data_IF_181121367515
#
_entry.id   IF_181121367515
#
_cell.length_a   1.000
_cell.length_b   1.000
_cell.length_c   1.000
_cell.angle_alpha   90.00
_cell.angle_beta   90.00
_cell.angle_gamma   90.00
#
_symmetry.space_group_name_H-M   'P 1'
#
loop_
_entity.id
_entity.type
_entity.pdbx_description
1 polymer ?
#
# COMPACT_ATOMS: atom_id res chain seq x y z
N UNK A 1 -15.37 0.44 21.88
CA UNK A 1 -14.67 0.97 22.92
C UNK A 1 -14.19 2.04 22.46
N UNK A 2 -14.59 3.38 22.94
CA UNK A 2 -14.37 4.68 23.05
C UNK A 2 -12.99 4.96 23.54
N UNK A 3 -11.77 4.98 22.76
CA UNK A 3 -10.28 5.78 22.88
C UNK A 3 -10.73 7.31 23.63
N UNK A 4 -10.53 7.13 25.24
CA UNK A 4 -10.26 8.08 25.87
C UNK A 4 -9.01 9.10 24.88
N UNK A 5 -9.13 10.20 24.43
CA UNK A 5 -8.05 11.22 24.05
C UNK A 5 -7.34 11.58 25.51
N UNK A 6 -6.67 10.40 25.50
CA UNK A 6 -5.42 11.14 27.01
C UNK A 6 -4.26 12.04 25.71
N UNK A 7 -4.25 13.30 26.04
CA UNK A 7 -4.05 14.58 25.41
C UNK A 7 -2.71 13.94 24.70
N UNK A 8 -2.62 13.71 23.42
CA UNK A 8 -1.52 13.62 22.88
C UNK A 8 -0.70 15.07 23.10
N UNK A 9 0.86 14.40 23.52
CA UNK A 9 1.71 15.64 24.18
C UNK A 9 2.16 16.22 23.36
N UNK A 10 1.48 16.27 21.72
CA UNK A 10 2.19 17.20 21.04
C UNK A 10 0.86 18.61 20.54
N UNK A 11 1.05 19.69 19.75
CA UNK A 11 0.79 20.14 19.16
C UNK A 11 0.67 20.08 17.53
N UNK A 12 -0.05 19.88 16.66
CA UNK A 12 -0.67 19.70 15.02
C UNK A 12 -0.24 21.33 14.77
N UNK A 13 0.08 21.79 13.81
CA UNK A 13 -0.20 22.96 13.00
C UNK A 13 -1.12 22.86 12.02
N UNK A 14 -2.75 23.43 13.04
CA UNK A 14 -3.81 23.50 12.31
C UNK A 14 -3.93 24.72 11.19
N UNK A 15 -3.33 25.16 11.26
CA UNK A 15 -3.49 26.43 10.15
C UNK A 15 -2.93 25.90 8.89
N UNK A 16 -2.18 24.58 8.74
CA UNK A 16 -1.65 23.85 7.65
C UNK A 16 -2.58 22.78 7.17
N UNK A 17 -3.32 22.56 6.37
CA UNK A 17 -4.20 21.73 6.02
C UNK A 17 -3.28 19.93 5.26
N UNK A 18 -4.00 19.22 5.31
CA UNK A 18 -3.34 17.69 4.63
C UNK A 18 -4.53 17.72 3.43
N UNK A 19 -3.70 17.29 2.37
CA UNK A 19 -4.72 16.91 1.11
C UNK A 19 -4.04 15.63 1.02
N UNK A 20 -4.90 14.53 1.04
CA UNK A 20 -4.58 13.00 0.73
C UNK A 20 -4.60 13.01 -1.51
N UNK A 21 -3.92 12.69 -1.61
CA UNK A 21 -3.56 12.63 -3.34
C UNK A 21 -3.59 11.03 -3.15
N UNK A 22 -4.25 10.77 -4.40
CA UNK A 22 -4.17 9.71 -5.40
C UNK A 22 -4.79 9.83 -6.73
N UNK A 23 -4.51 9.24 -7.46
CA UNK A 23 -4.76 9.18 -8.54
C UNK A 23 -5.08 7.64 -9.39
N UNK A 24 -4.98 6.65 -8.63
CA UNK A 24 -5.48 5.55 -8.94
C UNK A 24 -6.74 5.15 -8.81
N UNK A 25 -7.92 4.21 -9.91
CA UNK A 25 -9.15 4.69 -9.70
C UNK A 25 -9.34 3.27 -8.27
N UNK A 26 -9.02 3.38 -7.29
CA UNK A 26 -9.44 2.94 -6.31
C UNK A 26 -10.28 3.37 -5.26
N UNK A 27 -11.71 3.00 -4.78
CA UNK A 27 -12.39 4.25 -4.43
C UNK A 27 -12.97 3.38 -2.37
N UNK A 28 -12.66 2.05 -2.88
CA UNK A 28 -12.21 1.51 -1.30
C UNK A 28 -10.87 1.56 -0.94
N UNK A 29 -10.42 2.94 -0.42
CA UNK A 29 -8.61 2.93 -0.20
C UNK A 29 -8.49 3.47 1.44
N UNK A 30 -8.67 2.24 2.77
CA UNK A 30 -8.79 2.53 4.03
C UNK A 30 -7.54 3.22 4.52
N UNK A 31 -6.48 3.38 3.66
CA UNK A 31 -5.41 4.09 4.25
C UNK A 31 -5.56 5.72 4.46
N UNK A 32 -6.29 6.11 2.98
CA UNK A 32 -6.84 7.51 2.97
C UNK A 32 -7.56 7.92 4.08
N UNK A 33 -8.62 7.07 4.75
CA UNK A 33 -9.68 7.39 5.69
C UNK A 33 -8.61 7.44 6.80
N UNK A 34 -7.92 6.43 7.10
CA UNK A 34 -6.71 6.25 7.90
C UNK A 34 -6.23 7.80 8.67
N UNK A 35 -5.60 7.98 7.07
CA UNK A 35 -4.84 9.49 7.05
C UNK A 35 -6.10 10.79 7.45
N UNK A 36 -6.95 10.93 6.70
CA UNK A 36 -7.88 11.76 7.16
C UNK A 36 -8.52 11.76 9.18
N UNK A 37 -8.17 10.55 9.56
CA UNK A 37 -8.63 10.27 10.72
C UNK A 37 -7.25 11.18 11.52
N UNK A 38 -6.24 10.50 11.31
CA UNK A 38 -5.08 10.51 11.93
C UNK A 38 -4.82 12.12 12.48
N UNK A 39 -4.58 12.83 10.76
CA UNK A 39 -4.41 13.78 11.34
C UNK A 39 -5.44 14.76 11.63
N UNK A 40 -7.29 14.96 11.57
CA UNK A 40 -8.18 15.36 11.72
C UNK A 40 -8.41 14.96 13.24
N UNK A 41 -8.43 13.95 13.71
CA UNK A 41 -8.02 14.44 15.24
C UNK A 41 -7.68 15.43 15.76
N UNK A 42 -6.46 15.74 15.44
CA UNK A 42 -5.64 16.54 16.06
C UNK A 42 -6.55 17.97 15.67
N UNK A 43 -7.15 18.23 15.04
CA UNK A 43 -8.37 19.79 14.48
C UNK A 43 -6.99 19.66 13.20
N UNK A 44 -6.03 19.28 12.59
CA UNK A 44 -5.83 19.87 11.13
C UNK A 44 -6.76 19.40 10.07
N UNK A 45 -6.96 20.32 9.43
CA UNK A 45 -8.07 20.70 8.35
C UNK A 45 -7.70 19.48 7.47
N UNK A 46 -8.12 18.39 7.10
CA UNK A 46 -8.21 17.17 5.83
C UNK A 46 -9.37 17.65 4.61
N UNK A 47 -8.20 17.46 3.45
CA UNK A 47 -8.87 17.25 2.06
C UNK A 47 -8.14 15.69 1.99
N UNK A 48 -9.28 15.71 0.70
CA UNK A 48 -8.85 14.05 -0.55
C UNK A 48 -9.16 14.85 -1.71
N UNK A 49 -8.39 13.84 -2.49
CA UNK A 49 -9.02 14.05 -4.13
C UNK A 49 -9.75 12.83 -4.42
N UNK A 50 -10.81 12.30 -4.31
CA UNK A 50 -11.74 10.81 -4.24
C UNK A 50 -12.38 11.17 -6.17
N UNK A 51 -12.38 9.56 -6.21
CA UNK A 51 -13.38 9.51 -7.65
C UNK A 51 -14.60 9.39 -7.81
N UNK A 52 -15.32 9.78 -6.71
CA UNK A 52 -17.09 10.40 -6.79
C UNK A 52 -17.28 10.75 -5.05
N UNK A 53 -18.31 10.85 -4.84
CA UNK A 53 -18.78 12.06 -3.69
C UNK A 53 -18.85 10.50 -2.58
N UNK A 54 -19.25 9.64 -2.76
CA UNK A 54 -20.26 8.71 -2.06
C UNK A 54 -18.31 7.24 -1.39
N UNK A 55 -17.27 8.24 -2.02
CA UNK A 55 -16.22 7.21 -1.42
C UNK A 55 -16.24 7.11 0.33
N UNK A 56 -16.33 5.94 0.60
CA UNK A 56 -15.86 6.05 2.41
C UNK A 56 -14.50 7.60 2.81
N UNK A 57 -13.98 7.58 2.13
CA UNK A 57 -13.16 8.73 2.02
C UNK A 57 -13.85 10.42 2.36
N UNK A 58 -14.85 10.36 1.13
CA UNK A 58 -15.93 11.69 1.19
C UNK A 58 -16.89 11.49 2.19
N UNK A 59 -17.18 10.10 2.82
CA UNK A 59 -17.88 10.82 4.26
C UNK A 59 -17.14 10.71 5.62
N UNK A 60 -15.90 10.97 5.77
CA UNK A 60 -15.54 10.56 6.91
C UNK A 60 -15.84 12.56 7.48
N UNK A 61 -16.76 12.48 8.47
CA UNK A 61 -16.21 13.65 9.33
C UNK A 61 -15.19 14.66 9.60
N UNK A 62 -14.25 13.93 9.98
CA UNK A 62 -12.56 14.84 9.75
C UNK A 62 -11.88 15.18 8.15
N UNK A 63 -13.21 14.88 7.20
CA UNK A 63 -13.14 15.67 5.65
C UNK A 63 -13.60 16.89 5.42
N UNK A 64 -12.75 18.22 5.59
CA UNK A 64 -13.37 19.57 5.63
C UNK A 64 -13.93 19.33 3.86
N UNK A 65 -13.70 18.75 3.04
CA UNK A 65 -13.78 18.71 1.98
C UNK A 65 -13.20 17.59 0.90
N UNK A 66 -14.17 17.06 -0.03
CA UNK A 66 -13.36 16.35 -1.44
C UNK A 66 -13.76 16.84 -2.59
N UNK A 67 -12.39 16.57 -3.24
CA UNK A 67 -12.19 17.50 -4.43
C UNK A 67 -12.33 15.86 -5.35
N UNK A 68 -13.78 15.93 -6.12
CA UNK A 68 -13.92 14.79 -6.90
C UNK A 68 -13.26 14.98 -8.14
N UNK A 69 -12.46 14.05 -8.47
CA UNK A 69 -11.79 14.08 -9.59
C UNK A 69 -11.12 12.77 -10.04
N UNK A 70 -12.29 11.97 -10.76
CA UNK A 70 -11.85 10.36 -11.33
C UNK A 70 -10.92 10.32 -12.32
N UNK A 71 -9.71 10.44 -11.56
CA UNK A 71 -8.20 9.76 -12.43
C UNK A 71 -8.56 8.07 -12.45
N UNK A 72 -7.19 7.57 -13.51
CA UNK A 72 -7.12 6.48 -13.88
C UNK A 72 -5.40 5.86 -13.28
N UNK A 73 -4.51 6.87 -13.09
CA UNK A 73 -3.24 7.08 -12.66
C UNK A 73 -2.46 7.06 -14.33
N UNK A 74 -3.28 6.98 -15.28
CA UNK A 74 -2.59 6.84 -16.62
C UNK A 74 -3.03 8.38 -17.62
N UNK A 75 -3.39 9.03 -16.65
CA UNK A 75 -3.43 10.86 -17.33
C UNK A 75 -1.84 11.24 -17.79
N UNK A 76 -1.98 12.27 -18.66
CA UNK A 76 -1.04 12.99 -18.82
C UNK A 76 -0.56 14.22 -17.70
N UNK A 77 0.75 13.67 -17.10
CA UNK A 77 1.64 14.46 -15.39
C UNK A 77 0.80 15.71 -15.99
N UNK A 78 1.27 16.55 -17.03
CA UNK A 78 1.29 17.89 -16.88
C UNK A 78 -0.52 18.63 -15.86
N UNK A 79 -1.43 17.59 -16.46
CA UNK A 79 -2.60 17.52 -16.79
C UNK A 79 -3.28 18.04 -15.06
N UNK A 80 -2.19 16.65 -14.46
CA UNK A 80 -2.58 16.52 -13.27
C UNK A 80 -1.43 17.09 -12.29
N UNK A 81 -0.86 17.74 -12.62
CA UNK A 81 0.11 19.05 -11.80
C UNK A 81 -1.03 20.01 -11.89
N UNK A 82 -1.55 20.41 -13.32
CA UNK A 82 -2.42 21.48 -13.09
C UNK A 82 -3.52 21.23 -12.29
N UNK A 83 -4.33 20.35 -12.15
CA UNK A 83 -5.22 19.72 -11.34
C UNK A 83 -4.72 20.01 -9.71
N UNK A 84 -3.48 19.25 -9.14
CA UNK A 84 -3.14 19.71 -8.15
C UNK A 84 -3.15 21.05 -7.88
N UNK A 85 -2.40 21.94 -8.45
CA UNK A 85 -2.12 23.43 -8.41
C UNK A 85 -4.03 24.21 -8.34
N UNK A 86 -4.71 23.68 -9.03
CA UNK A 86 -5.88 24.31 -8.89
C UNK A 86 -6.88 23.85 -7.65
N UNK A 87 -6.93 22.69 -7.37
CA UNK A 87 -7.04 22.23 -6.22
C UNK A 87 -5.92 23.41 -4.64
N UNK A 88 -4.54 23.27 -5.09
CA UNK A 88 -4.05 24.40 -3.94
C UNK A 88 -4.92 25.78 -4.05
N UNK A 89 -4.93 26.07 -5.19
CA UNK A 89 -5.59 27.72 -5.45
C UNK A 89 -6.72 27.71 -4.48
N UNK A 90 -7.49 26.95 -4.51
CA UNK A 90 -8.93 26.31 -4.18
C UNK A 90 -8.90 25.99 -1.88
N UNK A 91 -7.97 25.47 -1.94
CA UNK A 91 -7.50 25.48 -0.61
C UNK A 91 -7.18 26.80 0.11
N UNK A 92 -6.29 27.72 -0.45
CA UNK A 92 -6.32 28.68 -0.15
C UNK A 92 -4.88 29.04 0.56
N UNK A 93 -4.05 28.31 1.36
CA UNK A 93 -3.11 28.01 2.09
C UNK A 93 -1.82 26.97 1.61
N UNK A 94 -0.62 27.00 2.25
CA UNK A 94 0.05 25.71 2.05
C UNK A 94 -0.49 24.55 2.73
N UNK A 95 -0.10 23.46 2.19
CA UNK A 95 -1.14 22.52 2.28
C UNK A 95 -0.08 21.01 2.03
N UNK A 96 -0.04 20.24 3.23
CA UNK A 96 0.92 19.21 3.34
C UNK A 96 0.08 18.09 1.92
N UNK A 97 0.62 17.86 0.92
CA UNK A 97 0.91 16.32 0.04
C UNK A 97 0.61 15.20 0.85
N UNK A 98 -0.08 14.23 1.15
CA UNK A 98 -0.22 12.95 1.43
C UNK A 98 -0.20 11.80 0.23
N UNK A 99 0.69 11.31 -0.51
CA UNK A 99 0.16 10.56 -1.68
C UNK A 99 -0.17 9.28 -0.87
N UNK A 100 -1.10 8.53 -1.78
CA UNK A 100 -1.36 7.11 -1.08
C UNK A 100 -1.51 5.74 -2.14
N UNK A 101 -0.59 6.37 -3.19
CA UNK A 101 -0.28 5.63 -4.51
C UNK A 101 0.70 5.66 -4.84
N UNK A 102 1.30 5.18 -5.93
CA UNK A 102 2.66 5.54 -6.19
C UNK A 102 2.77 6.67 -7.57
N UNK A 103 1.56 6.21 -8.04
CA UNK A 103 1.50 6.98 -9.40
C UNK A 103 1.46 8.95 -8.69
N UNK A 104 1.29 8.82 -7.09
CA UNK A 104 1.00 10.09 -6.98
C UNK A 104 2.59 10.33 -5.88
N UNK A 105 2.67 9.33 -5.77
CA UNK A 105 4.26 9.79 -4.99
C UNK A 105 5.23 10.04 -6.43
N UNK A 106 5.23 9.39 -6.85
CA UNK A 106 6.57 9.75 -8.28
C UNK A 106 6.15 10.56 -8.90
N UNK A 107 5.00 11.54 -9.00
CA UNK A 107 4.42 12.91 -9.54
C UNK A 107 4.77 13.74 -9.11
N UNK A 108 4.46 14.15 -7.68
CA UNK A 108 5.42 15.19 -6.68
C UNK A 108 6.31 15.27 -7.04
N UNK A 109 7.16 14.02 -6.83
CA UNK A 109 8.59 14.16 -6.92
C UNK A 109 9.66 14.55 -8.24
N UNK A 110 8.58 13.95 -9.09
CA UNK A 110 8.93 14.60 -10.80
C UNK A 110 8.93 16.47 -10.81
N UNK A 111 8.13 16.60 -10.14
CA UNK A 111 7.23 17.74 -10.56
C UNK A 111 7.08 18.55 -9.18
N UNK A 112 8.16 18.31 -8.43
CA UNK A 112 8.21 19.43 -7.22
C UNK A 112 8.14 20.79 -7.24
N UNK A 113 9.30 21.52 -8.15
CA UNK A 113 9.69 22.34 -8.15
C UNK A 113 8.09 23.06 -8.79
N UNK A 114 7.45 22.74 -9.68
CA UNK A 114 5.84 22.63 -10.00
C UNK A 114 4.97 23.05 -9.11
N UNK A 115 5.21 22.01 -7.88
CA UNK A 115 4.19 22.07 -6.70
C UNK A 115 4.75 22.70 -5.55
N UNK A 116 5.72 23.57 -5.43
CA UNK A 116 6.18 23.50 -4.12
C UNK A 116 5.66 24.82 -3.53
N UNK A 117 4.90 25.89 -4.40
CA UNK A 117 4.54 27.29 -4.13
C UNK A 117 3.55 26.92 -2.93
N UNK A 118 2.29 26.47 -3.98
CA UNK A 118 0.72 26.19 -2.99
C UNK A 118 1.37 24.41 -1.99
N UNK A 119 2.27 23.78 -2.17
CA UNK A 119 1.88 22.58 -1.56
C UNK A 119 3.49 22.36 -0.24
N UNK A 120 3.32 21.48 0.70
CA UNK A 120 4.70 21.06 1.49
C UNK A 120 4.78 19.60 1.59
N UNK A 121 5.72 19.21 0.87
CA UNK A 121 6.09 18.07 0.93
C UNK A 121 7.50 17.74 0.91
N UNK A 122 8.01 16.35 1.32
CA UNK A 122 9.76 16.11 1.41
C UNK A 122 9.83 15.85 0.11
N UNK A 123 11.36 17.01 -0.28
CA UNK A 123 11.77 16.70 -1.26
C UNK A 123 13.13 15.73 -1.53
N UNK A 124 13.21 15.05 -2.62
CA UNK A 124 13.87 13.59 -3.08
C UNK A 124 14.32 13.97 -4.17
N UNK A 125 15.40 13.00 -4.25
CA UNK A 125 15.87 13.12 -6.09
C UNK A 125 14.81 12.64 -7.09
N UNK A 126 14.27 13.61 -7.86
CA UNK A 126 13.48 13.35 -8.70
C UNK A 126 12.49 11.96 -9.42
N UNK A 127 14.04 11.30 -9.91
CA UNK A 127 14.25 9.86 -10.47
C UNK A 127 14.06 8.74 -9.18
N UNK A 128 13.98 9.12 -7.74
CA UNK A 128 14.67 8.16 -6.84
C UNK A 128 12.84 7.48 -6.79
N UNK A 129 12.02 7.74 -6.64
CA UNK A 129 10.84 7.53 -6.15
C UNK A 129 9.78 6.32 -7.50
N UNK A 130 10.47 6.38 -8.83
CA UNK A 130 10.21 5.79 -10.12
C UNK A 130 11.08 4.66 -9.71
N UNK A 131 12.33 4.35 -9.87
CA UNK A 131 13.30 3.65 -9.23
C UNK A 131 12.95 2.55 -8.13
N UNK A 132 12.34 2.91 -7.09
CA UNK A 132 12.13 2.47 -6.18
C UNK A 132 10.78 1.48 -6.13
N UNK A 133 9.58 2.56 -7.18
CA UNK A 133 8.43 1.59 -7.02
C UNK A 133 8.66 0.64 -8.45
N UNK A 134 9.67 0.78 -9.07
CA UNK A 134 9.75 0.18 -10.06
C UNK A 134 10.57 -1.39 -9.86
N UNK A 135 9.66 -2.81 -10.23
CA UNK A 135 10.42 -4.15 -9.85
C UNK A 135 12.13 -4.09 -10.19
N UNK A 136 12.51 -3.52 -11.60
CA UNK A 136 14.08 -3.66 -11.58
C UNK A 136 14.93 -2.51 -11.07
N UNK A 137 14.14 -1.21 -10.84
CA UNK A 137 14.76 -0.58 -9.94
C UNK A 137 15.36 -0.83 -8.84
N UNK A 138 14.24 -1.57 -8.51
CA UNK A 138 14.42 -1.92 -6.87
C UNK A 138 15.47 -2.77 -6.53
N UNK A 139 15.41 -4.04 -7.46
CA UNK A 139 16.68 -4.56 -7.83
C UNK A 139 18.07 -4.51 -7.78
N UNK A 140 18.10 -3.50 -8.85
CA UNK A 140 19.44 -2.93 -8.67
C UNK A 140 20.16 -2.21 -7.56
N UNK A 141 18.76 -1.56 -7.30
CA UNK A 141 18.92 -0.28 -5.89
C UNK A 141 19.24 -1.44 -4.46
N UNK A 142 19.02 -2.56 -4.36
CA UNK A 142 19.26 -3.73 -3.53
C UNK A 142 20.59 -4.54 -3.77
N UNK A 143 20.95 -4.57 -4.94
CA UNK A 143 22.82 -5.08 -5.16
C UNK A 143 23.48 -4.28 -5.05
N UNK A 144 23.12 -2.77 -5.44
CA UNK A 144 24.28 -1.78 -4.98
C UNK A 144 24.50 -1.67 -4.09
N UNK A 145 23.32 -1.52 -2.98
CA UNK A 145 23.47 -1.38 -1.37
C UNK A 145 24.00 -2.52 -0.67
N UNK A 146 23.88 -3.89 -0.94
CA UNK A 146 23.99 -5.04 -0.34
C UNK A 146 23.17 -5.29 0.07
N UNK A 147 21.28 -5.23 -0.16
CA UNK A 147 20.33 -5.69 0.65
C UNK A 147 19.77 -6.84 -0.16
N UNK A 148 19.43 -7.63 0.40
CA UNK A 148 18.68 -8.95 0.54
C UNK A 148 17.88 -8.68 -0.54
N UNK A 149 17.61 -9.27 -1.73
CA UNK A 149 15.87 -9.53 -2.40
C UNK A 149 15.94 -10.90 -3.44
N UNK A 150 14.58 -11.26 -3.62
CA UNK A 150 14.58 -12.29 -4.23
C UNK A 150 15.23 -12.22 -5.54
N UNK A 151 16.41 -13.56 -6.27
CA UNK A 151 16.53 -13.58 -6.76
C UNK A 151 15.64 -13.44 -8.26
N UNK A 152 16.30 -12.64 -9.34
CA UNK A 152 15.20 -12.29 -9.97
C UNK A 152 16.13 -12.46 -11.63
N UNK A 153 15.21 -12.39 -12.58
CA UNK A 153 15.26 -12.10 -13.75
C UNK A 153 14.45 -10.97 -14.83
N UNK A 154 15.10 -10.32 -15.52
CA UNK A 154 14.14 -9.31 -16.27
C UNK A 154 13.91 -9.68 -18.00
N UNK A 155 13.47 -10.70 -18.30
CA UNK A 155 13.80 -11.33 -19.77
C UNK A 155 12.77 -10.28 -20.89
N UNK A 156 13.85 -9.69 -21.84
CA UNK A 156 13.06 -8.57 -23.02
C UNK A 156 12.28 -9.75 -24.23
N UNK A 157 13.09 -11.20 -23.88
CA UNK A 157 12.29 -11.87 -25.40
C UNK A 157 12.13 -13.04 -24.69
N UNK A 158 11.76 -13.87 -25.84
CA UNK A 158 10.99 -14.96 -25.06
C UNK A 158 12.28 -16.17 -25.33
N UNK A 159 13.39 -16.10 -26.09
CA UNK A 159 14.70 -16.53 -25.77
C UNK A 159 15.17 -16.72 -24.11
N UNK A 160 15.10 -15.39 -23.92
CA UNK A 160 15.59 -15.11 -22.48
C UNK A 160 14.67 -15.74 -21.48
N UNK A 161 13.48 -16.07 -21.55
CA UNK A 161 12.50 -16.73 -20.77
C UNK A 161 12.83 -18.14 -20.62
N UNK A 162 13.40 -18.34 -21.95
CA UNK A 162 13.53 -19.86 -22.18
C UNK A 162 15.13 -20.49 -21.41
N UNK A 163 16.05 -19.31 -21.49
CA UNK A 163 17.09 -19.69 -21.05
C UNK A 163 17.03 -19.49 -19.92
N UNK A 164 16.61 -18.83 -18.71
CA UNK A 164 15.69 -18.37 -17.69
C UNK A 164 14.55 -19.92 -17.03
N UNK A 165 13.84 -20.54 -17.52
CA UNK A 165 13.20 -21.54 -17.44
C UNK A 165 14.50 -22.94 -16.99
N UNK A 166 15.38 -22.79 -18.00
CA UNK A 166 16.21 -24.24 -18.04
C UNK A 166 17.11 -23.80 -17.28
N UNK A 167 17.41 -23.28 -16.12
CA UNK A 167 18.37 -23.22 -14.92
C UNK A 167 17.45 -22.64 -14.03
N UNK A 168 16.32 -22.38 -13.74
CA UNK A 168 15.46 -22.07 -12.61
C UNK A 168 14.93 -23.33 -11.55
N UNK A 169 15.39 -22.51 -10.55
CA UNK A 169 14.30 -23.51 -9.65
C UNK A 169 12.97 -23.78 -9.88
N UNK A 170 12.18 -24.77 -10.04
CA UNK A 170 10.64 -24.40 -9.58
C UNK A 170 10.15 -24.93 -7.99
N UNK A 171 9.27 -24.14 -8.11
CA UNK A 171 8.14 -22.94 -8.40
C UNK A 171 8.87 -21.69 -8.43
N UNK A 172 8.38 -20.90 -9.76
CA UNK A 172 8.67 -19.29 -9.79
C UNK A 172 7.71 -18.29 -9.84
N UNK A 173 8.34 -16.78 -9.44
CA UNK A 173 6.84 -15.90 -9.43
C UNK A 173 6.59 -15.20 -10.26
N UNK A 174 6.13 -14.94 -11.58
CA UNK A 174 6.08 -13.94 -12.36
C UNK A 174 5.53 -12.79 -11.84
N UNK A 175 5.74 -11.43 -12.07
CA UNK A 175 5.05 -10.39 -11.79
C UNK A 175 5.12 -9.30 -13.03
N UNK A 176 4.56 -8.21 -13.10
CA UNK A 176 4.66 -7.33 -14.04
C UNK A 176 6.13 -6.34 -13.43
N UNK A 177 6.36 -5.86 -14.47
CA UNK A 177 8.03 -5.48 -14.27
C UNK A 177 7.88 -3.64 -13.69
N UNK A 178 6.12 -3.39 -14.48
CA UNK A 178 5.87 -2.15 -14.03
C UNK A 178 4.65 -2.24 -13.13
N UNK A 179 4.72 -2.22 -11.94
CA UNK A 179 3.56 -2.00 -11.03
C UNK A 179 2.38 -0.91 -11.08
N UNK A 180 2.97 0.25 -11.00
CA UNK A 180 1.91 1.63 -11.18
C UNK A 180 2.07 1.97 -12.56
N UNK A 181 2.33 0.95 -13.66
CA UNK A 181 1.84 1.84 -15.21
C UNK A 181 0.98 0.35 -15.36
N UNK A 182 -0.15 1.54 -15.52
CA UNK A 182 -1.77 0.67 -15.65
C UNK A 182 -1.26 -0.15 -17.06
N UNK A 183 -1.14 -0.72 -17.48
CA UNK A 183 -1.50 -1.55 -18.96
C UNK A 183 -3.05 -2.14 -18.94
N UNK A 184 -3.52 -2.14 -20.10
CA UNK A 184 -4.67 -2.52 -20.52
C UNK A 184 -4.42 -3.87 -20.78
N UNK A 185 -3.81 -4.64 -20.91
CA UNK A 185 -3.24 -6.25 -20.63
C UNK A 185 -2.27 -6.42 -20.38
N UNK A 186 -2.08 -6.75 -18.70
CA UNK A 186 -1.42 -6.73 -17.69
C UNK A 186 -0.84 -8.27 -18.46
N UNK A 187 0.48 -8.63 -18.73
CA UNK A 187 1.15 -10.09 -18.78
C UNK A 187 0.57 -11.07 -17.55
N UNK A 188 0.41 -10.52 -16.51
CA UNK A 188 0.39 -11.42 -15.06
C UNK A 188 -0.40 -10.76 -14.64
N UNK A 189 -1.60 -11.42 -13.76
CA UNK A 189 -2.67 -11.03 -12.85
C UNK A 189 -2.05 -10.44 -11.50
N UNK A 190 -1.28 -9.60 -11.23
CA UNK A 190 -0.52 -9.19 -9.32
C UNK A 190 0.51 -10.51 -9.48
N UNK A 191 1.02 -10.92 -8.12
CA UNK A 191 1.92 -11.73 -8.43
C UNK A 191 1.34 -13.36 -8.46
N UNK A 192 1.67 -13.84 -9.74
CA UNK A 192 1.79 -15.71 -9.90
C UNK A 192 2.46 -16.31 -9.70
N UNK A 193 2.07 -17.59 -9.46
CA UNK A 193 2.86 -18.70 -9.37
C UNK A 193 3.19 -19.73 -10.10
N UNK A 194 4.13 -19.69 -10.68
CA UNK A 194 4.18 -20.88 -11.82
C UNK A 194 4.84 -21.97 -10.97
N UNK A 195 4.34 -23.26 -11.14
CA UNK A 195 5.21 -24.52 -10.68
C UNK A 195 5.98 -25.16 -11.42
N UNK A 196 5.87 -25.20 -12.33
CA UNK A 196 6.42 -26.10 -13.88
C UNK A 196 7.13 -24.81 -14.70
N UNK A 197 8.34 -25.97 -15.78
CA UNK A 197 9.15 -25.00 -17.04
C UNK A 197 8.16 -24.76 -18.00
N UNK A 198 7.35 -26.10 -17.94
CA UNK A 198 6.11 -26.23 -19.13
C UNK A 198 5.09 -25.01 -18.73
N UNK A 199 4.68 -24.94 -17.58
CA UNK A 199 3.51 -24.15 -17.25
C UNK A 199 4.41 -22.55 -17.89
N UNK A 200 5.41 -22.19 -17.43
CA UNK A 200 6.11 -20.87 -17.74
C UNK A 200 6.04 -20.88 -18.56
N UNK A 201 6.79 -21.16 -19.55
CA UNK A 201 7.10 -21.53 -21.06
C UNK A 201 5.60 -21.03 -22.20
N UNK A 202 3.89 -22.12 -21.60
CA UNK A 202 2.65 -22.08 -21.60
C UNK A 202 2.11 -20.54 -21.93
N UNK A 203 2.28 -19.93 -20.46
CA UNK A 203 2.42 -18.21 -20.16
C UNK A 203 2.95 -17.26 -20.85
N UNK A 204 4.20 -17.68 -21.45
CA UNK A 204 5.24 -16.61 -22.13
C UNK A 204 4.55 -16.55 -23.18
N UNK A 205 4.29 -17.51 -24.05
CA UNK A 205 3.78 -17.62 -25.46
C UNK A 205 2.67 -16.32 -25.48
N UNK A 206 2.14 -15.39 -24.74
CA UNK A 206 0.73 -14.91 -24.78
C UNK A 206 1.54 -13.61 -24.04
N UNK A 207 2.87 -13.69 -24.06
CA UNK A 207 3.57 -12.34 -23.18
C UNK A 207 4.11 -11.20 -24.83
N UNK A 208 3.95 -11.61 -25.75
CA UNK A 208 4.07 -11.14 -26.79
C UNK A 208 5.97 -10.94 -26.88
N UNK A 209 6.26 -9.97 -28.08
CA UNK A 209 7.91 -9.61 -27.83
C UNK A 209 8.61 -9.26 -26.63
N UNK A 210 7.54 -8.35 -26.31
CA UNK A 210 8.55 -7.46 -25.14
C UNK A 210 7.56 -8.10 -23.71
N UNK A 211 7.89 -8.84 -23.16
CA UNK A 211 6.96 -9.31 -21.81
C UNK A 211 6.70 -8.78 -20.49
N UNK A 212 7.54 -7.62 -20.66
CA UNK A 212 7.53 -6.84 -19.49
C UNK A 212 7.10 -7.06 -18.45
N UNK A 213 7.82 -8.80 -17.89
CA UNK A 213 7.26 -9.19 -16.47
C UNK A 213 9.09 -9.23 -15.63
N UNK A 214 8.79 -9.23 -14.49
CA UNK A 214 9.84 -10.26 -13.71
C UNK A 214 9.70 -11.82 -13.11
N UNK A 215 10.84 -12.30 -13.35
CA UNK A 215 10.56 -14.00 -12.77
C UNK A 215 11.51 -13.74 -11.79
N UNK A 216 10.93 -14.41 -10.64
CA UNK A 216 11.71 -14.22 -9.14
C UNK A 216 11.72 -15.78 -8.66
N UNK A 217 12.56 -15.79 -8.01
CA UNK A 217 12.34 -17.13 -7.09
C UNK A 217 11.39 -16.97 -6.33
N UNK A 218 10.78 -18.45 -6.39
CA UNK A 218 9.41 -18.46 -5.27
C UNK A 218 10.28 -18.66 -3.60
N UNK A 219 9.97 -17.79 -2.81
CA UNK A 219 10.29 -18.00 -1.20
C UNK A 219 9.12 -19.05 -0.53
N UNK A 220 9.46 -20.23 -0.34
CA UNK A 220 8.52 -20.93 0.48
C UNK A 220 7.56 -20.68 1.29
N UNK A 221 6.92 -20.92 1.99
CA UNK A 221 5.73 -20.07 3.07
C UNK A 221 6.06 -20.40 4.22
N UNK A 222 6.80 -21.88 4.28
CA UNK A 222 6.46 -22.50 5.16
C UNK A 222 8.07 -22.48 5.91
N UNK A 223 8.91 -22.16 4.93
CA UNK A 223 10.07 -21.33 5.90
C UNK A 223 10.53 -19.99 5.50
N UNK A 224 9.28 -19.35 5.42
CA UNK A 224 9.86 -17.44 5.39
C UNK A 224 8.43 -17.08 6.29
N UNK A 225 8.64 -15.54 6.85
CA UNK A 225 7.65 -14.43 7.08
C UNK A 225 7.82 -13.17 6.63
N UNK A 226 6.00 -12.80 6.74
CA UNK A 226 6.13 -11.50 5.86
C UNK A 226 6.63 -10.16 7.09
N UNK A 227 7.39 -9.34 6.81
CA UNK A 227 7.56 -8.32 7.72
C UNK A 227 6.98 -7.25 6.73
N UNK A 228 6.96 -6.25 7.85
CA UNK A 228 6.78 -4.61 6.93
C UNK A 228 7.17 -3.71 7.75
N UNK A 229 8.07 -3.10 7.19
CA UNK A 229 8.11 -1.65 7.91
C UNK A 229 7.77 -0.17 7.21
N UNK A 230 7.43 0.61 8.47
CA UNK A 230 6.69 1.90 8.19
C UNK A 230 7.50 2.96 8.74
N UNK A 231 7.98 3.57 7.98
CA UNK A 231 8.70 4.76 8.56
C UNK A 231 8.46 6.23 7.94
N UNK A 232 9.36 7.50 8.07
CA UNK A 232 9.27 8.34 7.64
C UNK A 232 10.31 9.21 8.08
N UNK A 233 11.27 9.94 6.95
CA UNK A 233 12.48 10.23 7.32
C UNK A 233 12.31 11.83 7.35
N UNK A 234 13.45 12.81 7.84
CA UNK A 234 13.61 13.62 7.49
C UNK A 234 14.48 14.20 6.60
N UNK A 235 14.78 15.72 6.10
CA UNK A 235 15.59 15.87 4.77
C UNK A 235 17.01 15.08 5.18
N UNK A 236 17.76 14.71 6.37
CA UNK A 236 18.75 14.69 6.18
C UNK A 236 18.65 12.56 5.65
N UNK A 237 17.71 12.06 5.55
CA UNK A 237 17.04 10.58 5.79
C UNK A 237 17.46 9.62 6.49
N UNK A 238 17.44 10.98 8.35
CA UNK A 238 17.16 10.38 9.86
C UNK A 238 15.19 9.81 9.68
N UNK A 239 15.36 8.66 10.61
CA UNK A 239 14.19 8.50 11.23
C UNK A 239 13.33 9.05 12.07
N UNK A 240 12.58 10.09 11.53
CA UNK A 240 11.31 10.76 12.53
C UNK A 240 10.71 9.83 13.30
N UNK A 241 10.27 8.59 12.78
CA UNK A 241 9.49 7.26 13.43
C UNK A 241 9.58 6.02 12.45
N UNK A 242 10.05 5.38 13.19
CA UNK A 242 10.02 3.81 12.42
C UNK A 242 9.54 2.73 13.22
N UNK A 243 8.76 2.01 12.36
CA UNK A 243 7.91 0.65 12.97
C UNK A 243 8.02 -0.69 11.98
N UNK A 244 8.31 -1.60 12.98
CA UNK A 244 8.30 -2.90 12.35
C UNK A 244 6.97 -3.74 12.76
N UNK A 245 6.74 -5.10 12.00
CA UNK A 245 5.84 -5.77 12.11
C UNK A 245 5.71 -7.34 11.33
N UNK A 246 4.16 -7.76 11.65
CA UNK A 246 4.48 -8.86 10.96
C UNK A 246 3.16 -8.96 10.05
N UNK A 247 2.91 -9.50 8.92
CA UNK A 247 1.76 -9.78 7.96
C UNK A 247 1.03 -11.61 8.78
N UNK A 248 -0.08 -11.39 9.62
CA UNK A 248 -0.92 -12.16 9.73
C UNK A 248 -1.15 -13.31 8.61
N UNK A 249 -2.23 -12.17 7.98
CA UNK A 249 -3.00 -12.61 6.78
C UNK A 249 -2.76 -11.59 5.75
N UNK A 250 -2.92 -12.04 4.48
CA UNK A 250 -3.34 -10.89 3.42
C UNK A 250 -4.27 -11.49 2.47
N UNK A 251 -4.69 -10.61 1.56
CA UNK A 251 -5.79 -10.77 0.57
C UNK A 251 -5.71 -10.26 -1.09
N UNK A 252 -5.47 -11.47 -2.00
CA UNK A 252 -5.67 -12.91 -1.80
C UNK A 252 -4.21 -13.38 -1.05
N UNK A 253 -4.54 -14.49 -0.19
CA UNK A 253 -3.89 -14.93 0.38
C UNK A 253 -2.06 -15.50 -0.10
N UNK A 254 -1.22 -14.56 0.96
CA UNK A 254 0.55 -14.98 0.82
C UNK A 254 0.51 -13.90 -0.47
N UNK A 255 -0.07 -13.22 -1.31
CA UNK A 255 0.33 -12.03 -2.04
C UNK A 255 -0.31 -11.16 -2.16
N UNK A 256 -1.27 -10.59 -1.73
CA UNK A 256 -2.41 -9.71 -1.35
C UNK A 256 -2.13 -8.43 -0.46
N UNK A 257 -3.17 -7.55 -0.56
CA UNK A 257 -3.00 -6.38 0.78
C UNK A 257 -3.03 -7.41 2.21
N UNK A 258 -2.34 -6.51 2.84
CA UNK A 258 -2.31 -6.85 4.30
C UNK A 258 -4.09 -6.61 4.82
N UNK A 259 -4.06 -7.94 5.30
CA UNK A 259 -5.89 -8.16 6.04
C UNK A 259 -5.75 -7.85 7.54
N UNK A 260 -4.62 -8.75 8.00
CA UNK A 260 -4.38 -8.70 9.56
C UNK A 260 -2.99 -8.67 9.65
N UNK A 261 -2.43 -7.80 10.62
CA UNK A 261 -1.11 -7.32 11.13
C UNK A 261 -0.92 -7.37 12.29
N UNK A 262 0.42 -7.56 13.14
CA UNK A 262 0.54 -7.09 14.51
C UNK A 262 1.63 -6.38 14.73
N UNK A 263 1.87 -5.56 15.32
CA UNK A 263 3.31 -4.52 15.82
C UNK A 263 3.99 -5.37 16.26
N UNK A 264 5.26 -5.82 16.38
CA UNK A 264 6.54 -6.33 16.93
C UNK A 264 7.84 -6.05 16.59
N UNK A 265 8.26 -5.71 17.50
CA UNK A 265 9.73 -5.80 17.58
C UNK A 265 10.63 -6.17 17.00
N UNK A 266 11.63 -5.52 15.95
CA UNK A 266 12.61 -5.93 15.29
C UNK A 266 13.60 -4.96 15.34
N UNK A 267 14.80 -4.91 16.04
CA UNK A 267 15.80 -3.84 15.56
C UNK A 267 16.77 -4.13 14.09
N UNK A 268 16.78 -5.37 14.23
CA UNK A 268 17.69 -6.03 13.22
C UNK A 268 16.94 -5.77 11.81
N UNK A 269 15.95 -5.49 11.85
CA UNK A 269 15.29 -4.95 10.48
C UNK A 269 14.76 -3.58 10.56
N UNK A 270 15.02 -3.17 11.88
CA UNK A 270 14.64 -1.26 12.11
C UNK A 270 15.79 -0.81 11.67
N UNK A 271 17.02 -1.56 12.22
CA UNK A 271 18.38 -0.86 11.51
C UNK A 271 18.76 -1.23 9.87
N UNK A 272 18.35 -2.05 9.40
CA UNK A 272 18.48 -2.51 7.79
C UNK A 272 17.50 -1.71 6.69
N UNK A 273 16.69 -1.10 7.32
CA UNK A 273 15.70 -0.08 6.88
C UNK A 273 16.06 1.03 7.19
N UNK A 274 16.92 1.91 8.02
CA UNK A 274 17.22 3.03 8.47
C UNK A 274 18.63 3.17 7.79
N UNK A 275 19.29 2.45 7.40
CA UNK A 275 21.05 2.09 6.63
C UNK A 275 20.29 2.50 5.31
N UNK A 276 19.02 1.44 4.54
CA UNK A 276 19.65 1.17 3.72
C UNK A 276 18.76 2.43 2.89
N UNK A 277 17.99 3.00 3.54
CA UNK A 277 17.05 4.39 3.23
C UNK A 277 18.05 5.77 3.52
N UNK A 278 19.14 5.66 4.73
CA UNK A 278 20.17 6.70 4.46
C UNK A 278 21.09 6.26 3.15
N UNK A 279 21.48 5.66 2.82
CA UNK A 279 22.58 5.16 1.47
C UNK A 279 21.79 5.71 0.69
N UNK A 280 20.34 5.23 0.26
CA UNK A 280 19.71 5.80 -1.17
C UNK A 280 19.30 7.33 -1.35
N UNK A 281 19.74 8.10 0.52
CA UNK A 281 19.21 9.44 0.98
C UNK A 281 17.84 10.11 0.33
N UNK A 282 16.94 8.94 0.64
CA UNK A 282 15.38 9.05 0.57
C UNK A 282 15.06 9.32 1.70
N UNK A 283 13.99 10.57 1.50
CA UNK A 283 12.81 11.24 2.57
C UNK A 283 11.71 11.15 2.71
N UNK A 284 10.80 11.38 3.47
CA UNK A 284 9.69 11.58 3.58
C UNK A 284 9.11 10.09 3.92
N UNK A 285 7.32 9.21 3.76
CA UNK A 285 7.42 8.60 4.48
C UNK A 285 7.55 6.74 3.05
N UNK A 286 7.89 5.94 3.87
CA UNK A 286 7.95 4.57 3.54
C UNK A 286 7.37 3.48 3.90
N UNK A 287 7.35 2.50 2.91
CA UNK A 287 6.23 1.43 3.29
C UNK A 287 6.96 0.41 2.81
N UNK A 288 7.55 -0.91 3.30
CA UNK A 288 8.77 -1.62 3.15
C UNK A 288 7.77 -2.87 2.88
N UNK A 289 8.01 -4.12 2.27
CA UNK A 289 7.45 -5.56 2.24
C UNK A 289 8.74 -6.62 2.37
N UNK A 290 9.01 -6.64 3.10
CA UNK A 290 10.02 -7.78 3.62
C UNK A 290 9.33 -9.23 3.63
N UNK A 291 10.34 -9.95 3.36
CA UNK A 291 10.24 -11.62 4.07
C UNK A 291 11.75 -11.97 4.38
N UNK A 292 11.49 -12.66 5.95
CA UNK A 292 12.59 -13.29 6.23
C UNK A 292 12.50 -14.96 5.88
N UNK A 293 13.17 -14.84 5.40
CA UNK A 293 13.83 -16.40 4.53
C UNK A 293 14.76 -17.14 5.39
N UNK A 294 13.92 -18.13 5.89
CA UNK A 294 15.04 -18.79 6.94
C UNK A 294 16.10 -20.28 6.53
N UNK A 295 15.91 -20.35 5.58
CA UNK A 295 16.92 -20.68 4.48
C UNK A 295 17.66 -20.39 4.62
N UNK A 296 18.42 -18.99 5.00
CA UNK A 296 19.38 -18.24 4.55
C UNK A 296 19.31 -17.64 5.39
N UNK A 297 18.47 -16.78 6.61
CA UNK A 297 18.62 -16.07 7.61
C UNK A 297 18.18 -14.40 7.07
N UNK A 298 17.96 -14.47 5.88
CA UNK A 298 17.81 -12.83 5.34
C UNK A 298 16.34 -12.31 5.38
N UNK A 299 16.57 -11.23 5.58
CA UNK A 299 15.24 -10.09 5.18
C UNK A 299 15.08 -9.74 3.73
N UNK A 300 14.50 -10.66 2.40
CA UNK A 300 14.71 -10.24 1.75
C UNK A 300 13.74 -9.02 1.04
N UNK A 301 14.14 -8.00 0.34
CA UNK A 301 12.76 -7.05 0.44
C UNK A 301 12.64 -7.14 -1.10
N UNK A 302 11.08 -7.13 -0.98
CA UNK A 302 10.12 -7.66 -1.72
C UNK A 302 9.41 -6.25 -2.94
N UNK A 303 8.80 -5.47 -1.96
CA UNK A 303 8.22 -4.14 -2.46
C UNK A 303 8.69 -3.26 -1.23
N UNK A 304 9.21 -1.96 -2.21
CA UNK A 304 9.53 -0.45 -1.55
C UNK A 304 8.53 0.34 -2.41
N UNK A 305 7.66 0.86 -1.33
CA UNK A 305 6.29 1.78 -1.64
C UNK A 305 6.82 3.17 -1.76
N UNK A 306 7.39 4.20 -2.07
CA UNK A 306 8.04 5.54 -1.59
C UNK A 306 6.53 6.64 -1.42
N UNK A 307 5.49 6.10 -0.48
CA UNK A 307 4.58 6.52 0.20
C UNK A 307 3.83 6.02 1.40
N UNK A 308 2.84 6.26 1.62
CA UNK A 308 2.24 5.63 3.05
C UNK A 308 1.45 4.46 2.70
N UNK A 309 1.59 3.45 3.17
CA UNK A 309 1.28 2.15 3.29
C UNK A 309 -0.60 2.43 3.75
N UNK A 310 -1.48 1.83 3.45
CA UNK A 310 -2.78 1.54 3.39
C UNK A 310 -2.56 0.93 5.02
N UNK A 311 -1.91 -0.07 5.36
CA UNK A 311 -2.30 -0.31 7.06
C UNK A 311 -1.53 0.26 7.91
N UNK A 312 -0.64 2.06 7.82
CA UNK A 312 -0.21 2.49 8.36
C UNK A 312 -0.06 2.79 9.95
N UNK A 313 -1.90 2.57 9.73
CA UNK A 313 -2.47 2.83 11.33
C UNK A 313 -2.12 1.85 12.41
N UNK A 314 -1.70 0.71 11.67
CA UNK A 314 -1.37 -0.39 12.73
C UNK A 314 -0.08 0.40 13.35
N UNK A 315 0.53 1.43 13.11
CA UNK A 315 1.82 1.77 13.77
C UNK A 315 1.45 3.25 14.52
N UNK A 316 1.85 3.28 15.75
CA UNK A 316 1.78 4.04 16.17
C UNK A 316 2.66 4.20 17.90
N UNK A 317 3.73 5.26 18.46
CA UNK A 317 4.14 5.17 19.30
C UNK A 317 3.75 5.83 20.56
N UNK A 318 4.54 5.27 21.70
CA UNK A 318 3.52 6.01 22.94
C UNK A 318 3.51 7.60 22.92
N UNK A 319 4.47 8.23 22.49
CA UNK A 319 3.62 9.74 22.00
C UNK A 319 2.45 9.68 21.04
N UNK A 320 1.87 8.98 20.63
CA UNK A 320 0.63 8.78 20.00
C UNK A 320 0.96 9.50 18.21
N UNK A 321 2.20 8.96 18.13
CA UNK A 321 2.94 9.26 16.50
C UNK A 321 3.30 8.23 15.80
N UNK A 322 2.47 8.53 14.32
CA UNK A 322 2.25 7.47 13.52
C UNK A 322 3.38 8.45 12.24
N UNK A 323 3.01 7.60 11.34
CA UNK A 323 4.38 8.11 10.43
C UNK A 323 3.11 8.99 9.20
N UNK A 324 2.12 9.69 9.32
CA UNK A 324 1.60 10.91 8.72
C UNK A 324 1.33 12.38 9.48
N UNK A 325 1.46 11.29 11.16
CA UNK A 325 1.47 12.50 12.06
C UNK A 325 3.25 13.44 12.11
N UNK A 326 4.48 12.21 11.93
CA UNK A 326 5.32 12.46 11.67
C UNK A 326 6.07 13.63 10.58
N UNK A 327 5.17 13.34 9.48
CA UNK A 327 5.74 13.99 8.37
C UNK A 327 4.80 15.31 8.06
N UNK A 328 3.56 15.07 8.52
CA UNK A 328 3.24 16.78 8.90
C UNK A 328 3.65 17.89 9.85
N UNK A 329 3.87 17.07 11.46
CA UNK A 329 4.81 17.59 12.26
C UNK A 329 6.21 18.38 11.78
N UNK A 330 6.61 17.62 11.09
CA UNK A 330 8.45 17.93 10.82
C UNK A 330 8.20 19.14 9.52
N UNK A 331 7.02 18.64 8.38
CA UNK A 331 6.86 19.61 7.16
C UNK A 331 6.34 20.99 7.44
N UNK A 332 5.69 21.20 9.03
CA UNK A 332 5.28 22.08 9.51
C UNK A 332 6.01 23.21 10.70
N UNK A 333 7.64 22.66 10.69
CA UNK A 333 8.19 23.03 11.92
C UNK A 333 8.05 22.58 13.34
N UNK A 334 7.55 21.52 13.38
CA UNK A 334 7.10 21.00 14.65
C UNK A 334 8.08 20.12 15.30
N UNK A 335 8.51 19.87 16.46
CA UNK A 335 9.26 18.58 16.97
C UNK A 335 8.32 17.67 16.77
N UNK A 336 9.00 16.13 16.44
CA UNK A 336 8.62 15.19 16.64
C UNK A 336 8.39 14.43 17.88
N UNK A 337 7.73 14.10 18.51
CA UNK A 337 7.95 13.07 19.71
C UNK A 337 8.89 12.52 19.23
N UNK A 338 9.65 11.42 20.05
CA UNK A 338 10.01 10.19 19.91
C UNK A 338 9.24 9.25 21.24
N UNK A 339 9.46 8.26 21.29
CA UNK A 339 8.59 7.16 21.85
C UNK A 339 8.77 5.72 20.96
N UNK A 340 8.76 4.87 21.90
CA UNK A 340 8.56 3.43 21.45
C UNK A 340 7.40 2.88 20.90
N UNK A 341 7.67 1.97 19.95
CA UNK A 341 6.46 1.71 19.03
C UNK A 341 5.35 0.69 20.08
N UNK A 342 4.22 0.64 20.06
CA UNK A 342 3.32 0.12 20.59
C UNK A 342 3.00 -1.27 20.24
N UNK A 343 4.01 -2.05 20.93
CA UNK A 343 4.10 -3.88 20.76
C UNK A 343 2.82 -5.08 20.87
N UNK A 344 2.61 -5.72 20.11
CA UNK A 344 1.55 -6.31 20.44
C UNK A 344 0.13 -5.60 19.69
N UNK A 345 0.25 -4.37 19.40
CA UNK A 345 -1.04 -3.80 18.31
C UNK A 345 -1.19 -4.43 17.46
N UNK A 346 -2.74 -4.73 16.90
CA UNK A 346 -3.38 -5.53 15.82
C UNK A 346 -4.09 -4.64 14.74
N UNK A 347 -4.17 -4.45 13.60
CA UNK A 347 -4.48 -4.13 12.83
C UNK A 347 -5.36 -4.93 11.60
N UNK A 348 -7.01 -4.69 11.56
CA UNK A 348 -7.63 -5.86 10.91
C UNK A 348 -8.84 -4.70 10.04
N UNK A 349 -8.71 -5.31 8.50
CA UNK A 349 -9.22 -4.77 7.26
C UNK A 349 -10.32 -5.42 7.49
N UNK A 350 -11.36 -4.93 7.90
CA UNK A 350 -12.56 -5.57 8.11
C UNK A 350 -13.68 -6.09 6.82
N UNK A 351 -13.38 -6.04 5.58
CA UNK A 351 -13.83 -6.20 4.38
C UNK A 351 -13.13 -7.61 3.26
N UNK A 352 -11.89 -8.02 4.53
CA UNK A 352 -11.06 -8.54 3.66
C UNK A 352 -10.61 -9.54 4.61
N UNK A 353 -10.60 -9.10 5.55
CA UNK A 353 -9.74 -10.31 6.73
C UNK A 353 -10.84 -11.98 6.87
N UNK A 354 -11.89 -11.25 6.81
CA UNK A 354 -13.02 -12.83 6.94
C UNK A 354 -12.71 -13.84 5.44
N UNK A 355 -12.45 -13.48 4.32
CA UNK A 355 -12.00 -14.35 3.65
C UNK A 355 -10.78 -14.88 3.75
N UNK A 356 -9.83 -13.58 4.29
CA UNK A 356 -8.27 -14.21 4.58
C UNK A 356 -8.71 -15.10 5.47
N UNK A 357 -9.25 -14.83 6.20
CA UNK A 357 -9.38 -15.96 7.75
C UNK A 357 -9.40 -17.37 7.25
N UNK A 358 -10.33 -17.65 6.67
CA UNK A 358 -10.73 -19.01 5.82
C UNK A 358 -10.20 -19.40 5.12
N UNK A 359 -9.35 -18.82 4.39
CA UNK A 359 -8.38 -19.57 3.84
C UNK A 359 -7.03 -20.01 4.48
N UNK A 360 -6.39 -19.08 5.32
CA UNK A 360 -6.05 -19.42 6.00
C UNK A 360 -5.63 -20.97 6.72
N UNK A 361 -7.08 -20.54 7.22
CA UNK A 361 -7.72 -22.09 8.06
C UNK A 361 -7.78 -23.46 6.99
N UNK A 362 -7.80 -23.03 6.02
CA UNK A 362 -7.47 -24.17 5.11
C UNK A 362 -5.94 -25.01 4.76
N UNK A 363 -5.22 -23.96 5.28
CA UNK A 363 -3.90 -24.30 4.51
C UNK A 363 -3.05 -24.09 6.16
N UNK A 364 -3.38 -23.97 7.37
CA UNK A 364 -2.84 -24.68 8.65
C UNK A 364 -1.60 -23.74 8.77
N UNK A 365 -1.82 -22.53 7.47
CA UNK A 365 -0.30 -21.57 8.12
C UNK A 365 -0.73 -20.81 9.65
N UNK A 366 0.91 -20.65 10.18
CA UNK A 366 0.76 -19.46 10.78
C UNK A 366 2.28 -19.22 11.07
N UNK A 367 1.71 -17.34 11.62
CA UNK A 367 2.98 -17.13 11.97
C UNK A 367 3.40 -16.72 13.29
N UNK A 368 4.80 -17.42 13.17
CA UNK A 368 5.45 -17.92 14.43
C UNK A 368 5.97 -16.18 15.16
N UNK A 369 5.54 -15.42 14.76
CA UNK A 369 6.25 -14.17 15.74
C UNK A 369 4.80 -13.21 15.69
N UNK A 370 3.69 -14.04 15.50
CA UNK A 370 2.50 -13.28 15.86
C UNK A 370 1.95 -13.42 17.68
N UNK A 371 1.57 -12.19 18.19
CA UNK A 371 1.30 -12.41 19.61
C UNK A 371 0.64 -13.03 19.73
N UNK A 372 0.20 -14.13 20.76
CA UNK A 372 -0.73 -14.79 21.41
C UNK A 372 -1.93 -13.76 21.39
N UNK A 373 -2.06 -12.87 22.33
CA UNK A 373 -3.12 -11.77 22.43
C UNK A 373 -2.44 -10.32 22.11
N UNK A 374 -3.54 -9.69 21.56
CA UNK A 374 -3.25 -8.28 21.00
C UNK A 374 -3.44 -7.49 22.20
N UNK A 375 -2.35 -6.61 22.29
CA UNK A 375 -2.59 -5.42 23.41
C UNK A 375 -3.71 -4.08 23.29
N UNK A 376 -4.08 -4.09 21.88
CA UNK A 376 -4.54 -3.19 21.20
C UNK A 376 -5.20 -4.05 19.84
N UNK A 377 -6.66 -3.51 19.19
CA UNK A 377 -7.02 -3.45 17.70
C UNK A 377 -7.89 -2.02 16.95
N UNK A 378 -7.10 -1.97 16.10
CA UNK A 378 -7.30 -0.59 15.52
C UNK A 378 -8.42 -1.44 14.25
N UNK A 379 -9.18 -1.07 13.83
CA UNK A 379 -10.17 -1.48 12.70
C UNK A 379 -9.83 -0.67 11.44
N UNK A 380 -9.89 -1.43 10.31
CA UNK A 380 -9.03 0.11 8.92
C UNK A 380 -10.75 0.77 8.86
N UNK A 381 -11.90 0.19 8.74
CA UNK A 381 -12.76 1.39 8.56
C UNK A 381 -14.03 1.42 9.80
N UNK A 382 -13.99 0.89 10.36
CA UNK A 382 -15.08 1.17 12.14
C UNK A 382 -13.92 1.58 12.86
N UNK A 383 -14.81 3.30 13.01
CA UNK A 383 -14.06 4.02 14.32
C UNK A 383 -15.51 4.83 15.23
N UNK A 384 -15.86 4.15 16.19
CA UNK A 384 -16.43 4.80 16.94
C UNK A 384 -16.87 6.06 17.24
N UNK A 385 -15.73 7.33 16.88
CA UNK A 385 -15.39 8.81 17.06
C UNK A 385 -16.01 8.87 15.29
N UNK A 386 -16.02 8.03 13.82
CA UNK A 386 -15.97 8.36 12.80
C UNK A 386 -16.80 7.32 11.85
N UNK A 387 -17.76 7.01 12.05
CA UNK A 387 -18.40 5.46 11.76
C UNK A 387 -18.74 5.34 10.27
N UNK A 388 -19.21 6.50 9.69
CA UNK A 388 -19.93 6.77 8.03
C UNK A 388 -18.80 6.06 6.75
N UNK A 389 -17.32 6.14 6.78
CA UNK A 389 -16.65 5.54 6.55
C UNK A 389 -17.18 4.29 6.08
N UNK A 390 -16.92 3.09 7.01
CA UNK A 390 -17.45 1.82 7.25
C UNK A 390 -18.68 1.28 6.92
N UNK A 391 -19.79 2.51 7.17
CA UNK A 391 -21.30 2.39 6.64
C UNK A 391 -20.88 2.68 4.63
N UNK A 392 -20.02 3.53 4.33
CA UNK A 392 -20.08 3.60 2.77
C UNK A 392 -19.65 2.43 2.22
N UNK A 393 -18.14 2.10 2.48
CA UNK A 393 -17.66 0.87 2.52
C UNK A 393 -18.21 -0.51 2.33
N UNK A 394 -19.14 -0.71 3.35
CA UNK A 394 -20.32 -1.85 3.28
C UNK A 394 -20.98 -1.20 2.28
N UNK A 395 -22.02 -0.32 1.87
CA UNK A 395 -22.98 -0.23 0.73
C UNK A 395 -21.94 -0.42 -0.31
N UNK A 396 -20.87 -0.15 -0.64
CA UNK A 396 -19.90 -0.59 -1.90
C UNK A 396 -19.71 -1.72 -2.11
N UNK A 397 -19.16 -2.64 -0.75
CA UNK A 397 -18.69 -3.30 -1.03
C UNK A 397 -19.74 -4.86 -1.12
N UNK A 398 -21.79 -4.64 -1.04
CA UNK A 398 -22.53 -5.58 -1.53
C UNK A 398 -22.78 -5.16 -2.38
N UNK A 399 -22.83 -4.08 -2.79
CA UNK A 399 -23.43 -3.68 -4.38
C UNK A 399 -23.11 -4.40 -5.77
N UNK A 400 -21.90 -4.70 -5.53
CA UNK A 400 -21.47 -5.91 -7.08
C UNK A 400 -21.57 -7.23 -6.55
N UNK A 401 -21.64 -7.55 -5.25
CA UNK A 401 -22.04 -8.97 -5.38
C UNK A 401 -23.84 -9.20 -5.28
N UNK A 402 -24.52 -8.16 -4.76
CA UNK A 402 -26.13 -8.22 -4.79
C UNK A 402 -26.42 -8.04 -6.60
N UNK A 403 -25.58 -7.04 -7.45
CA UNK A 403 -26.12 -6.97 -8.80
C UNK A 403 -25.63 -8.58 -9.18
N UNK A 404 -24.63 -9.03 -9.06
CA UNK A 404 -23.95 -10.38 -9.42
C UNK A 404 -25.13 -11.64 -8.98
N UNK A 405 -25.67 -11.52 -7.96
CA UNK A 405 -26.87 -12.48 -7.35
C UNK A 405 -28.03 -12.51 -8.13
N UNK A 406 -28.49 -10.93 -7.89
CA UNK A 406 -29.85 -10.25 -9.46
C UNK A 406 -29.53 -11.07 -11.00
N UNK A 407 -28.47 -10.83 -11.39
CA UNK A 407 -28.26 -11.59 -12.70
C UNK A 407 -28.00 -12.65 -12.46
N UNK A 408 -27.57 -13.92 -11.56
CA UNK A 408 -27.90 -15.26 -11.60
C UNK A 408 -29.22 -15.87 -11.34
N UNK A 409 -30.22 -15.25 -10.64
CA UNK A 409 -31.34 -15.08 -10.34
C UNK A 409 -32.04 -14.90 -11.33
N UNK A 410 -31.76 -13.51 -12.07
CA UNK A 410 -32.64 -13.58 -13.49
C UNK A 410 -32.32 -14.42 -14.69
N UNK A 411 -31.39 -14.94 -14.86
CA UNK A 411 -30.80 -15.92 -15.87
C UNK A 411 -31.58 -16.96 -15.48
N UNK A 412 -31.49 -17.67 -13.71
CA UNK A 412 -32.30 -19.06 -13.47
C UNK A 412 -33.70 -18.72 -13.79
N UNK A 413 -34.31 -17.68 -13.52
CA UNK A 413 -35.91 -17.53 -13.81
C UNK A 413 -36.46 -17.71 -15.31
N UNK A 414 -35.37 -17.45 -16.30
CA UNK A 414 -35.47 -17.57 -17.95
C UNK A 414 -34.95 -18.65 -18.16
N UNK A 415 -34.86 -19.36 -17.23
CA UNK A 415 -34.39 -20.99 -18.05
C UNK A 415 -35.63 -22.62 -17.66
N UNK A 416 -36.60 -21.85 -16.78
CA UNK A 416 -37.54 -22.32 -16.54
C UNK A 416 -38.87 -22.23 -16.75
N UNK A 417 -38.66 -21.61 -18.49
CA UNK A 417 -40.11 -21.42 -19.17
C UNK A 417 -40.09 -22.04 -20.74
N UNK A 418 -39.43 -23.39 -20.52
CA UNK A 418 -39.01 -24.06 -21.83
C UNK A 418 -40.08 -25.42 -21.65
N UNK A 419 -40.98 -25.48 -21.02
CA UNK A 419 -42.10 -26.83 -21.38
C UNK A 419 -41.73 -27.20 -22.45
N UNK A 420 -41.58 -28.78 -22.80
CA UNK A 420 -41.77 -29.26 -23.81
C UNK A 420 -43.01 -29.36 -24.54
N UNK A 421 -43.25 -29.07 -24.98
CA UNK A 421 -44.80 -29.18 -26.07
C UNK A 421 -44.60 -30.48 -26.83
N UNK A 422 -44.91 -31.76 -26.45
CA UNK A 422 -45.16 -33.08 -27.24
C UNK A 422 -45.97 -32.96 -28.46
N UNK A 423 -45.13 -33.37 -29.31
CA UNK A 423 -45.95 -33.97 -30.38
C UNK A 423 -45.08 -35.20 -31.32
#
# INVERSE_FOLDING_TARGET
VARNTVGVPFEADRDVPGLIVKFGDYPLHHGGVGAIRSLGRLGVPMYAITEDAHTPAAASRYLKRAFVWPTTGAEDPGRLVEGLQRIGRRIGRPTVLVPTDEEAAVLIAEHQDELAGPFLFPRVDPALPRRLASKQGLHELCAEHGIASPSAAFPESYDEIVAFADTARFPVVAKNREAFVRRSRPAVNGTTRIATREGLLTLARDWGEQPGVILQEYLPREEAEDWIVHACFDADSHPLALFTGVKVRSWPPHAGMTANAYVVDNPELADLAARFVKQIGFTGIIDLDLRFDRRDGQYKLLDFNPRMGAQFRLFENESGVDVVRAMHLNLTGRAVPEGEQRAGHRFVVENIDLPALLAYRRSGYTTPHAPAKASGTELAWLAGDDPMPFLTMLARFVRPGAKHLYQLWRTNRRGSSTTPTTK
#
